data_IF_423552443316
#
_entry.id   IF_423552443316
#
_cell.length_a   1.000
_cell.length_b   1.000
_cell.length_c   1.000
_cell.angle_alpha   90.00
_cell.angle_beta   90.00
_cell.angle_gamma   90.00
#
_symmetry.space_group_name_H-M   'P 1'
#
loop_
_entity.id
_entity.type
_entity.pdbx_description
1 polymer ?
#
# COMPACT_ATOMS: atom_id res chain seq x y z
N UNK A 1 11.47 -5.28 3.51
CA UNK A 1 10.71 -5.16 2.76
C UNK A 1 9.29 -5.71 3.73
N UNK A 2 9.37 -7.14 4.09
CA UNK A 2 7.90 -7.82 4.78
C UNK A 2 7.21 -6.32 5.77
N UNK A 3 8.55 -6.32 6.57
CA UNK A 3 7.76 -5.25 7.69
C UNK A 3 6.84 -3.85 6.72
N UNK A 4 7.76 -3.70 5.80
CA UNK A 4 6.98 -2.22 4.93
C UNK A 4 5.34 -2.90 4.41
N UNK A 5 5.68 -3.91 4.02
CA UNK A 5 3.97 -4.82 3.51
C UNK A 5 3.57 -4.43 4.66
N UNK A 6 3.55 -4.68 5.75
CA UNK A 6 2.87 -5.00 7.02
C UNK A 6 2.41 -3.66 7.41
N UNK A 7 3.23 -2.41 7.18
CA UNK A 7 3.12 -1.15 7.46
C UNK A 7 1.91 -0.90 6.98
N UNK A 8 1.82 -0.94 5.34
CA UNK A 8 0.64 -1.04 4.45
C UNK A 8 -0.43 -1.21 4.85
N UNK A 9 -0.59 -2.81 5.32
CA UNK A 9 -1.90 -3.08 6.60
C UNK A 9 -2.66 -1.97 7.30
N UNK A 10 -1.64 -1.83 8.21
CA UNK A 10 -1.82 -1.08 9.38
C UNK A 10 -2.41 -0.24 8.56
N UNK A 11 -1.88 1.11 8.10
CA UNK A 11 -2.12 2.48 7.46
C UNK A 11 -3.37 2.21 6.80
N UNK A 12 -3.67 1.10 5.74
CA UNK A 12 -4.80 1.45 5.15
C UNK A 12 -6.11 0.44 6.63
N UNK A 13 -5.42 0.04 7.51
CA UNK A 13 -6.44 -0.62 8.56
C UNK A 13 -7.10 0.69 9.31
N UNK A 14 -5.61 1.45 9.65
CA UNK A 14 -6.20 2.76 10.37
C UNK A 14 -7.31 4.08 9.72
N UNK A 15 -6.84 3.66 8.59
CA UNK A 15 -8.13 4.82 7.62
C UNK A 15 -9.34 4.27 7.72
N UNK A 16 -9.64 2.99 7.60
CA UNK A 16 -10.95 1.91 7.51
C UNK A 16 -11.46 2.00 9.15
N UNK A 17 -10.44 1.81 10.20
CA UNK A 17 -11.51 2.23 11.65
C UNK A 17 -11.61 3.38 11.78
N UNK A 18 -10.46 4.63 11.57
CA UNK A 18 -11.16 5.80 11.64
C UNK A 18 -12.48 6.27 11.49
N UNK A 19 -12.60 7.45 11.97
CA UNK A 19 -13.81 8.83 11.39
C UNK A 19 -13.46 9.97 12.57
N UNK A 20 -14.01 10.76 11.77
CA UNK A 20 -13.59 12.58 11.55
C UNK A 20 -13.95 13.57 12.99
N UNK A 21 -14.25 11.73 14.08
CA UNK A 21 -14.77 12.51 15.70
C UNK A 21 -13.74 12.02 16.10
N UNK A 22 -13.35 13.22 17.83
CA UNK A 22 -12.37 12.23 18.69
C UNK A 22 -12.97 10.93 19.21
N UNK A 23 -11.92 9.87 19.59
CA UNK A 23 -10.40 9.78 18.99
C UNK A 23 -10.22 9.03 18.09
N UNK A 24 -11.10 9.07 16.77
CA UNK A 24 -10.61 8.36 15.87
C UNK A 24 -10.14 9.07 14.64
N UNK A 25 -9.87 10.26 14.56
CA UNK A 25 -8.87 11.64 14.23
C UNK A 25 -7.37 11.06 14.44
N UNK A 26 -7.08 10.42 15.81
CA UNK A 26 -5.90 9.85 15.88
C UNK A 26 -5.27 8.84 14.61
N UNK A 27 -6.13 7.95 14.68
CA UNK A 27 -5.56 7.20 13.64
C UNK A 27 -5.49 7.95 12.38
N UNK A 28 -6.18 8.40 11.90
CA UNK A 28 -5.97 8.83 10.48
C UNK A 28 -4.47 9.41 10.71
N UNK A 29 -3.76 10.67 11.88
CA UNK A 29 -2.80 11.10 11.75
C UNK A 29 -1.65 9.87 11.56
N UNK A 30 -2.01 8.56 12.51
CA UNK A 30 -1.28 7.43 13.07
C UNK A 30 -1.02 6.65 11.37
N UNK A 31 -1.78 6.89 10.91
CA UNK A 31 -1.89 6.29 9.26
C UNK A 31 -0.87 6.92 8.77
N UNK A 32 -0.88 8.30 8.56
CA UNK A 32 0.39 9.46 7.82
C UNK A 32 1.37 9.02 8.57
N UNK A 33 1.68 8.49 9.52
CA UNK A 33 2.91 8.45 10.18
C UNK A 33 3.45 6.81 10.14
N UNK A 34 2.90 6.20 10.38
CA UNK A 34 3.16 4.61 9.41
C UNK A 34 2.93 4.49 7.88
N UNK A 35 2.47 6.08 6.93
CA UNK A 35 2.58 5.60 5.72
C UNK A 35 4.37 6.43 5.30
N UNK A 36 4.75 6.80 6.49
CA UNK A 36 6.24 7.42 5.77
C UNK A 36 7.29 6.02 6.05
N UNK A 37 7.45 5.72 7.27
CA UNK A 37 7.83 3.95 7.38
C UNK A 37 7.71 3.38 6.23
N UNK A 38 6.40 3.08 5.90
CA UNK A 38 6.09 1.95 4.94
C UNK A 38 6.59 2.48 3.55
N UNK A 39 6.88 3.71 3.46
CA UNK A 39 7.58 3.91 1.61
C UNK A 39 8.58 3.97 1.52
N UNK A 40 9.57 4.40 2.80
CA UNK A 40 10.63 4.67 2.94
C UNK A 40 11.71 3.44 2.95
N UNK A 41 10.80 2.51 3.96
CA UNK A 41 11.57 0.87 4.21
C UNK A 41 11.08 0.07 2.92
N UNK A 42 10.37 0.32 2.52
CA UNK A 42 9.76 -0.03 1.16
C UNK A 42 10.66 -0.08 0.17
N UNK A 43 11.18 1.25 -0.24
CA UNK A 43 12.01 1.58 -1.44
C UNK A 43 13.45 1.47 -0.94
N UNK A 44 13.93 1.88 0.39
CA UNK A 44 15.11 1.47 0.48
C UNK A 44 15.75 -0.18 0.87
N UNK A 45 14.68 -0.93 1.01
CA UNK A 45 14.98 -2.41 1.44
C UNK A 45 15.17 -3.16 -0.32
N UNK A 46 14.09 -2.56 -0.93
CA UNK A 46 13.80 -2.91 -2.20
C UNK A 46 15.24 -2.60 -3.39
N UNK A 47 15.51 -1.00 -3.19
CA UNK A 47 16.71 -0.93 -3.43
C UNK A 47 18.19 -1.62 -3.06
N UNK A 48 18.25 -1.87 -2.42
CA UNK A 48 19.43 -2.70 -1.28
C UNK A 48 19.49 -4.33 -2.23
N UNK A 49 18.55 -4.41 -2.06
CA UNK A 49 17.67 -5.64 -2.59
C UNK A 49 18.30 -5.75 -4.01
N UNK A 50 17.82 -5.21 -4.83
CA UNK A 50 18.37 -4.75 -6.81
C UNK A 50 19.80 -4.49 -6.31
N UNK A 51 20.70 -3.64 -5.73
CA UNK A 51 22.03 -3.61 -5.65
C UNK A 51 23.03 -4.87 -4.97
N UNK A 52 22.32 -5.85 -4.40
CA UNK A 52 23.03 -6.37 -3.83
C UNK A 52 22.71 -8.14 -5.03
N UNK A 53 22.14 -7.87 -5.53
CA UNK A 53 21.25 -9.14 -6.44
C UNK A 53 21.90 -9.02 -8.10
N UNK A 54 22.34 -7.84 -8.31
CA UNK A 54 22.63 -6.95 -9.65
C UNK A 54 24.25 -6.92 -9.52
N UNK A 55 24.69 -7.90 -10.93
CA UNK A 55 26.52 -6.75 -11.20
C UNK A 55 26.44 -5.48 -11.41
N UNK A 56 27.80 -5.42 -10.84
CA UNK A 56 28.11 -3.80 -10.69
C UNK A 56 27.73 -2.77 -12.55
N UNK A 57 28.11 -3.87 -13.10
CA UNK A 57 27.82 -3.21 -14.44
C UNK A 57 26.27 -3.07 -14.96
N UNK A 58 25.64 -3.56 -14.19
CA UNK A 58 24.17 -3.31 -14.27
C UNK A 58 23.07 -2.89 -13.70
N UNK A 59 23.84 -2.20 -12.03
CA UNK A 59 23.17 -1.57 -11.11
C UNK A 59 22.65 -0.66 -11.25
N UNK A 60 22.85 0.01 -12.15
CA UNK A 60 22.14 1.61 -12.09
C UNK A 60 20.96 1.07 -13.41
N UNK A 61 20.97 0.47 -14.11
CA UNK A 61 19.87 -0.61 -15.32
C UNK A 61 18.69 -0.96 -14.43
N UNK A 62 19.22 -1.59 -13.14
CA UNK A 62 18.42 -2.79 -12.73
C UNK A 62 17.97 -1.72 -11.81
N UNK A 63 18.44 -0.89 -10.95
CA UNK A 63 17.68 0.39 -9.87
C UNK A 63 16.55 1.36 -10.28
N UNK A 64 17.02 1.48 -12.47
CA UNK A 64 15.77 2.27 -12.73
C UNK A 64 14.80 1.41 -13.19
N UNK A 65 14.69 0.18 -13.97
CA UNK A 65 13.52 -0.52 -13.57
C UNK A 65 13.09 -0.75 -12.38
N UNK A 66 13.52 -1.16 -11.55
CA UNK A 66 13.10 -1.28 -9.77
C UNK A 66 12.08 0.11 -9.64
N UNK A 67 12.49 1.08 -10.01
CA UNK A 67 11.21 2.55 -9.54
C UNK A 67 10.43 2.28 -10.67
N UNK A 68 11.12 2.15 -11.94
CA UNK A 68 9.86 1.84 -12.59
C UNK A 68 9.11 1.49 -12.44
N UNK A 69 8.80 -0.17 -12.35
CA UNK A 69 7.91 -1.01 -12.33
C UNK A 69 7.07 -0.79 -11.00
N UNK A 70 7.33 0.16 -9.54
CA UNK A 70 7.03 0.21 -8.77
C UNK A 70 6.09 1.48 -8.66
N UNK A 71 6.94 2.77 -9.00
CA UNK A 71 6.35 4.35 -9.08
C UNK A 71 6.22 4.61 -10.28
N UNK A 72 6.09 3.76 -11.45
CA UNK A 72 5.67 4.30 -12.85
C UNK A 72 4.14 3.00 -12.83
N UNK A 73 4.48 2.11 -13.45
CA UNK A 73 3.36 0.93 -13.84
C UNK A 73 2.49 0.38 -12.26
N UNK A 74 3.08 0.46 -11.58
CA UNK A 74 2.63 -0.50 -10.21
C UNK A 74 1.76 0.83 -9.78
N UNK A 75 2.17 1.91 -9.79
CA UNK A 75 1.29 3.50 -9.22
C UNK A 75 0.27 3.47 -9.98
N UNK A 76 0.58 3.40 -11.56
CA UNK A 76 -0.60 3.47 -12.36
C UNK A 76 -1.28 2.62 -12.65
N UNK A 77 -1.06 1.22 -12.17
CA UNK A 77 -2.65 0.22 -12.08
C UNK A 77 -3.14 -0.11 -10.58
N UNK A 78 -2.13 0.33 -9.81
CA UNK A 78 -2.94 0.80 -8.25
C UNK A 78 -3.54 1.92 -8.31
N UNK A 79 -3.67 2.82 -9.25
CA UNK A 79 -4.56 4.39 -9.32
C UNK A 79 -5.89 3.74 -9.71
N UNK A 80 -5.85 2.86 -10.61
CA UNK A 80 -6.55 2.89 -11.82
C UNK A 80 -7.83 1.81 -11.15
N UNK A 81 -6.99 1.05 -10.24
CA UNK A 81 -7.74 -0.18 -9.59
C UNK A 81 -8.59 0.94 -8.24
N UNK A 82 -8.22 1.49 -7.60
CA UNK A 82 -8.22 2.26 -6.09
C UNK A 82 -9.22 2.99 -6.75
N UNK A 83 -9.33 3.69 -7.78
CA UNK A 83 -10.37 4.13 -8.61
C UNK A 83 -11.35 3.64 -9.37
N UNK A 84 -11.83 3.04 -9.62
CA UNK A 84 -13.27 1.44 -9.58
C UNK A 84 -13.26 1.38 -8.77
N UNK A 85 -12.73 0.64 -7.12
CA UNK A 85 -13.52 0.59 -5.79
C UNK A 85 -13.92 1.72 -5.71
N UNK A 86 -13.52 2.87 -5.23
CA UNK A 86 -14.08 4.19 -5.09
C UNK A 86 -14.86 4.78 -5.55
N UNK A 87 -15.33 4.70 -6.80
CA UNK A 87 -16.44 4.83 -7.62
C UNK A 87 -17.63 3.73 -7.66
N UNK A 88 -17.44 2.13 -7.42
CA UNK A 88 -18.51 1.68 -6.85
C UNK A 88 -19.02 1.97 -5.55
N UNK A 89 -18.42 2.10 -4.49
CA UNK A 89 -18.30 2.09 -3.20
C UNK A 89 -18.85 3.14 -2.59
N UNK A 90 -18.57 4.67 -3.61
CA UNK A 90 -18.30 5.98 -2.72
C UNK A 90 -19.29 6.79 -3.90
N UNK A 91 -18.82 6.87 -4.62
CA UNK A 91 -19.23 8.22 -5.95
C UNK A 91 -20.49 7.22 -7.13
N UNK A 92 -20.54 6.28 -6.18
CA UNK A 92 -21.82 5.99 -7.04
C UNK A 92 -23.34 6.43 -6.78
N UNK A 93 -23.76 6.88 -7.78
CA UNK A 93 -25.00 7.74 -7.71
C UNK A 93 -26.22 7.20 -6.55
N UNK A 94 -26.59 6.37 -6.33
CA UNK A 94 -27.19 5.50 -5.35
C UNK A 94 -26.60 5.70 -3.74
N UNK A 95 -25.68 5.59 -3.69
CA UNK A 95 -24.97 6.01 -2.37
C UNK A 95 -24.61 7.23 -2.20
N UNK A 96 -24.45 8.50 -3.01
CA UNK A 96 -24.34 9.79 -3.10
C UNK A 96 -26.28 9.97 -2.39
N UNK A 97 -26.92 9.67 -3.19
CA UNK A 97 -28.27 9.83 -2.64
C UNK A 97 -28.34 9.71 -1.26
N UNK A 98 -28.51 8.47 -0.89
CA UNK A 98 -28.53 7.39 0.25
C UNK A 98 -28.10 8.86 1.55
N UNK A 99 -27.23 9.57 1.15
CA UNK A 99 -26.67 10.61 2.12
C UNK A 99 -25.37 10.11 2.89
N UNK A 100 -24.81 10.87 3.21
CA UNK A 100 -23.82 11.25 4.21
C UNK A 100 -22.70 9.70 4.67
N UNK A 101 -23.94 9.47 5.67
CA UNK A 101 -23.39 8.01 6.23
C UNK A 101 -23.25 6.77 5.11
N UNK A 102 -23.82 6.88 4.24
CA UNK A 102 -23.42 5.83 3.21
C UNK A 102 -22.57 5.82 2.67
N UNK A 103 -22.26 7.49 2.27
CA UNK A 103 -20.76 7.63 1.81
C UNK A 103 -19.58 7.43 2.41
N UNK A 104 -19.82 7.62 3.83
CA UNK A 104 -18.60 7.50 4.58
C UNK A 104 -18.53 6.25 4.88
N UNK A 105 -19.90 5.02 4.79
CA UNK A 105 -19.48 3.11 5.07
C UNK A 105 -18.90 2.91 3.89
N UNK A 106 -18.92 3.39 2.49
CA UNK A 106 -18.60 3.27 1.41
C UNK A 106 -16.46 3.17 1.32
N UNK A 107 -16.15 4.45 1.91
CA UNK A 107 -15.26 5.00 2.06
C UNK A 107 -14.49 3.98 3.38
N UNK A 108 -14.96 3.79 4.58
CA UNK A 108 -14.45 2.41 4.91
C UNK A 108 -14.33 1.53 4.90
N UNK A 109 -15.01 1.01 3.74
CA UNK A 109 -15.18 -0.86 2.68
C UNK A 109 -14.08 -0.37 2.01
N UNK A 110 -13.82 0.71 1.57
CA UNK A 110 -12.77 0.83 -0.05
C UNK A 110 -11.47 0.80 1.02
N UNK A 111 -11.19 1.62 2.37
CA UNK A 111 -10.17 1.19 3.02
C UNK A 111 -9.68 -0.02 3.13
N UNK A 112 -10.75 -0.81 3.87
CA UNK A 112 -10.55 -2.58 4.27
C UNK A 112 -10.56 -3.11 2.98
N UNK A 113 -10.41 -3.24 1.84
CA UNK A 113 -10.60 -4.25 0.46
C UNK A 113 -8.88 -3.72 0.42
N UNK A 114 -8.41 -2.37 0.33
CA UNK A 114 -7.06 -1.98 0.37
C UNK A 114 -6.09 -2.67 1.20
N UNK A 115 -6.64 -2.62 2.23
CA UNK A 115 -5.96 -3.38 3.46
C UNK A 115 -6.02 -5.16 3.06
N UNK A 116 -7.15 -5.63 3.29
CA UNK A 116 -6.96 -7.08 2.40
C UNK A 116 -5.93 -7.20 1.42
N UNK A 117 -6.19 -6.41 0.75
CA UNK A 117 -5.10 -6.77 -0.87
C UNK A 117 -4.01 -6.49 -0.30
N UNK A 118 -3.51 -5.07 0.61
CA UNK A 118 -1.90 -5.46 0.71
C UNK A 118 -1.55 -6.22 2.08
N UNK A 119 -2.55 -7.13 2.54
CA UNK A 119 -1.99 -8.44 3.06
C UNK A 119 -1.83 -9.49 2.40
N UNK A 120 -2.82 -10.06 1.03
CA UNK A 120 -2.58 -10.70 0.25
C UNK A 120 -1.18 -10.64 -0.02
N UNK A 121 -0.43 -9.51 -0.49
CA UNK A 121 0.21 -9.52 -0.90
C UNK A 121 1.43 -9.58 0.20
N UNK A 122 1.58 -8.99 1.32
CA UNK A 122 2.43 -9.37 2.11
C UNK A 122 2.86 -11.06 2.33
N UNK A 123 1.54 -11.44 2.40
CA UNK A 123 1.37 -13.23 2.38
C UNK A 123 2.29 -13.87 1.38
N UNK A 124 1.71 -13.47 0.19
CA UNK A 124 2.55 -13.92 -1.10
C UNK A 124 4.04 -13.47 -1.51
N UNK A 125 4.08 -12.42 -0.85
CA UNK A 125 5.89 -12.28 -0.44
C UNK A 125 6.44 -12.63 0.43
N UNK A 126 6.08 -12.92 1.49
CA UNK A 126 6.40 -14.14 2.51
C UNK A 126 6.46 -15.52 2.24
N UNK A 127 5.78 -15.88 1.63
CA UNK A 127 5.43 -17.66 0.75
C UNK A 127 6.58 -17.70 -0.51
N UNK A 128 6.80 -16.65 -1.25
CA UNK A 128 7.54 -16.69 -2.37
C UNK A 128 9.34 -16.25 -1.97
N UNK A 129 8.97 -15.54 -1.56
CA UNK A 129 10.63 -14.95 -0.89
C UNK A 129 11.62 -15.64 -0.31
N UNK A 130 12.47 -15.96 -1.03
CA UNK A 130 13.58 -16.96 -0.56
C UNK A 130 14.23 -16.54 0.91
N UNK A 131 13.73 -17.46 1.98
CA UNK A 131 14.30 -17.23 3.29
C UNK A 131 15.67 -17.55 3.59
N UNK A 132 16.40 -17.58 2.15
CA UNK A 132 18.43 -17.58 1.87
C UNK A 132 18.61 -16.79 2.63
N UNK A 133 19.88 -16.97 3.34
CA UNK A 133 21.02 -15.74 3.51
C UNK A 133 21.62 -15.53 2.47
N UNK A 134 21.53 -14.03 2.31
CA UNK A 134 22.48 -13.37 0.88
C UNK A 134 23.94 -14.22 1.51
N UNK A 135 24.15 -15.38 0.60
CA UNK A 135 25.72 -15.40 0.41
C UNK A 135 27.04 -14.20 0.44
N UNK A 136 27.74 -14.24 1.54
CA UNK A 136 28.69 -13.35 1.45
C UNK A 136 29.67 -13.80 0.43
#
# INVERSE_FOLDING_TARGET
MLMAMLAWVLRFGFFGAGNPGMPGVILFVLSCIVYGFAFDFFNISGSLYVDQETDPSQRSSAQGLFVMMTNGFGATIGTLAAQAIVNHFVNAEAVIAAGPREVWAGWRTSWYIFAGFALVVALAFWVIFPKTPVKK
#
